data_IF_789902319507
#
_entry.id   IF_789902319507
#
_cell.length_a   1.000
_cell.length_b   1.000
_cell.length_c   1.000
_cell.angle_alpha   90.00
_cell.angle_beta   90.00
_cell.angle_gamma   90.00
#
_symmetry.space_group_name_H-M   'P 1'
#
loop_
_entity.id
_entity.type
_entity.pdbx_description
1 polymer ?
#
# COMPACT_ATOMS: atom_id res chain seq x y z
N UNK A 1 -11.47 -1.94 -27.98
CA UNK A 1 -10.10 -1.98 -27.07
C UNK A 1 -9.70 -1.09 -26.17
N UNK A 2 -10.28 0.17 -26.48
CA UNK A 2 -9.75 1.20 -25.28
C UNK A 2 -10.61 0.99 -23.37
N UNK A 3 -12.16 0.52 -23.64
CA UNK A 3 -12.98 -0.65 -22.41
C UNK A 3 -11.73 -1.58 -21.79
N UNK A 4 -11.67 -2.31 -22.58
CA UNK A 4 -11.09 -3.87 -22.23
C UNK A 4 -9.51 -3.05 -21.46
N UNK A 5 -8.65 -1.86 -21.63
CA UNK A 5 -7.27 -1.22 -21.20
C UNK A 5 -7.47 -0.44 -19.69
N UNK A 6 -9.05 0.60 -20.28
CA UNK A 6 -9.56 1.07 -18.90
C UNK A 6 -9.87 0.11 -17.60
N UNK A 7 -10.64 -0.85 -18.11
CA UNK A 7 -11.02 -1.79 -16.99
C UNK A 7 -9.59 -2.66 -15.95
N UNK A 8 -8.50 -2.61 -17.38
CA UNK A 8 -7.49 -3.53 -16.47
C UNK A 8 -6.52 -2.72 -15.91
N UNK A 9 -6.30 -1.41 -16.23
CA UNK A 9 -5.55 -0.30 -15.62
C UNK A 9 -6.60 0.00 -14.07
N UNK A 10 -7.70 0.14 -14.34
CA UNK A 10 -8.56 0.33 -12.92
C UNK A 10 -8.36 -0.73 -12.00
N UNK A 11 -8.71 -1.91 -12.23
CA UNK A 11 -8.51 -3.10 -11.52
C UNK A 11 -7.28 -3.39 -11.09
N UNK A 12 -6.14 -3.04 -11.40
CA UNK A 12 -4.77 -3.16 -11.14
C UNK A 12 -4.72 -1.67 -9.78
N UNK A 13 -5.23 -0.63 -10.08
CA UNK A 13 -4.81 0.31 -9.47
C UNK A 13 -5.94 0.42 -8.38
N UNK A 14 -7.42 -0.17 -7.93
CA UNK A 14 -8.11 -0.42 -7.34
C UNK A 14 -7.79 -1.65 -6.42
N UNK A 15 -7.14 -2.82 -6.91
CA UNK A 15 -6.41 -3.50 -6.13
C UNK A 15 -5.81 -3.30 -5.03
N UNK A 16 -4.65 -2.76 -5.67
CA UNK A 16 -3.36 -2.11 -5.15
C UNK A 16 -3.40 -1.20 -3.93
N UNK A 17 -4.57 -0.33 -4.13
CA UNK A 17 -5.43 0.47 -3.51
C UNK A 17 -6.24 -0.22 -2.02
N UNK A 18 -6.88 -1.25 -2.43
CA UNK A 18 -7.22 -1.81 -1.51
C UNK A 18 -6.63 -3.28 -0.47
N UNK A 19 -5.78 -3.16 -1.22
CA UNK A 19 -4.58 -4.41 -0.12
C UNK A 19 -3.87 -3.04 0.76
N UNK A 20 -3.64 -2.19 0.43
CA UNK A 20 -2.68 -0.80 1.32
C UNK A 20 -4.24 -0.92 2.11
N UNK A 21 -5.37 -0.38 1.92
CA UNK A 21 -6.67 0.50 2.83
C UNK A 21 -6.90 -1.10 3.74
N UNK A 22 -6.62 -2.09 3.26
CA UNK A 22 -7.16 -3.38 4.05
C UNK A 22 -6.11 -3.81 5.15
N UNK A 23 -4.73 -3.06 5.09
CA UNK A 23 -3.45 -3.23 6.18
C UNK A 23 -3.69 -2.06 6.72
N UNK A 24 -4.11 -0.73 6.62
CA UNK A 24 -4.07 0.21 7.41
C UNK A 24 -5.25 0.28 8.47
N UNK A 25 -6.75 0.35 7.51
CA UNK A 25 -7.85 0.64 8.54
C UNK A 25 -8.96 -0.80 8.66
N UNK A 26 -7.81 -2.10 8.13
CA UNK A 26 -8.61 -3.26 8.06
C UNK A 26 -9.92 -3.55 7.24
N UNK A 27 -10.48 -4.60 6.43
CA UNK A 27 -10.93 -5.16 5.60
C UNK A 27 -12.45 -4.44 5.44
N UNK A 28 -13.29 -4.31 6.76
CA UNK A 28 -14.35 -3.85 6.92
C UNK A 28 -14.30 -2.25 6.51
N UNK A 29 -13.45 -1.26 6.31
CA UNK A 29 -13.51 -0.18 5.94
C UNK A 29 -13.26 -0.26 4.34
N UNK A 30 -13.19 -1.23 3.47
CA UNK A 30 -13.76 -1.16 2.18
C UNK A 30 -14.99 -1.20 1.95
N UNK A 31 -15.24 -1.09 0.54
CA UNK A 31 -16.72 -0.96 -0.66
C UNK A 31 -16.95 -3.00 -0.30
N UNK A 32 -18.19 -3.32 -0.22
CA UNK A 32 -18.60 -4.73 0.20
C UNK A 32 -17.99 -5.72 -0.85
N UNK A 33 -17.87 -5.40 -2.33
CA UNK A 33 -17.58 -5.92 -3.66
C UNK A 33 -16.04 -5.58 -3.03
N UNK A 34 -15.25 -4.80 -3.04
CA UNK A 34 -13.84 -5.08 -2.57
C UNK A 34 -13.43 -6.21 -1.01
N UNK A 35 -14.56 -6.40 -0.16
CA UNK A 35 -14.17 -7.10 0.83
C UNK A 35 -14.33 -8.61 0.55
N UNK A 36 -15.29 -9.28 -0.74
CA UNK A 36 -15.63 -10.17 -1.34
C UNK A 36 -14.22 -10.78 -2.37
N UNK A 37 -13.82 -9.20 -3.30
CA UNK A 37 -12.23 -9.70 -3.95
C UNK A 37 -11.03 -10.22 -2.73
N UNK A 38 -11.17 -9.61 -2.09
CA UNK A 38 -10.19 -9.66 -0.94
C UNK A 38 -10.57 -11.09 -0.27
N UNK A 39 -11.49 -11.12 0.24
CA UNK A 39 -11.73 -12.58 0.81
C UNK A 39 -11.19 -13.80 0.00
N UNK A 40 -12.08 -13.81 -1.60
CA UNK A 40 -11.41 -14.57 -1.96
C UNK A 40 -9.93 -14.66 -2.63
N UNK A 41 -9.01 -13.45 -3.19
CA UNK A 41 -7.78 -13.39 -2.71
C UNK A 41 -7.15 -13.87 -1.47
N UNK A 42 -7.31 -14.18 -0.44
CA UNK A 42 -6.80 -14.75 0.96
C UNK A 42 -7.16 -16.06 0.72
N UNK A 43 -8.06 -16.55 0.44
CA UNK A 43 -8.38 -18.03 -0.26
C UNK A 43 -7.38 -19.03 -1.22
N UNK A 44 -7.08 -17.92 -2.81
CA UNK A 44 -6.11 -18.01 -3.49
C UNK A 44 -4.56 -18.30 -2.50
N UNK A 45 -4.22 -17.30 -1.66
CA UNK A 45 -3.04 -17.11 -1.17
C UNK A 45 -2.78 -18.10 -0.34
N UNK A 46 -4.05 -19.00 0.26
CA UNK A 46 -3.88 -20.37 0.57
C UNK A 46 -2.97 -21.45 0.39
N UNK A 47 -3.70 -21.42 -1.39
CA UNK A 47 -3.32 -22.24 -2.40
C UNK A 47 -1.95 -21.88 -3.77
N UNK A 48 -1.80 -20.82 -3.69
CA UNK A 48 -0.79 -20.44 -4.64
C UNK A 48 0.12 -19.36 -4.11
N UNK A 49 0.92 -18.60 -4.93
CA UNK A 49 2.05 -17.72 -4.62
C UNK A 49 1.07 -16.41 -4.61
N UNK A 50 1.57 -15.17 -4.08
CA UNK A 50 1.50 -13.91 -4.01
C UNK A 50 1.33 -13.59 -5.32
N UNK A 51 2.45 -13.82 -5.83
CA UNK A 51 2.33 -12.83 -7.48
C UNK A 51 0.94 -13.90 -8.81
N UNK A 52 0.54 -14.95 -8.55
CA UNK A 52 0.11 -15.59 -9.18
C UNK A 52 -1.54 -15.15 -8.52
N UNK A 53 -1.87 -15.54 -7.24
CA UNK A 53 -3.34 -15.04 -6.42
C UNK A 53 -3.44 -13.38 -7.00
N UNK A 54 -2.34 -12.60 -6.85
CA UNK A 54 -2.98 -11.24 -7.11
C UNK A 54 -3.12 -11.34 -8.86
N UNK A 55 -2.76 -11.76 -9.99
CA UNK A 55 -2.97 -11.68 -10.86
C UNK A 55 -4.18 -12.25 -11.60
N UNK A 56 -4.73 -13.97 -10.39
CA UNK A 56 -6.03 -13.79 -10.53
C UNK A 56 -6.99 -12.76 -9.82
N UNK A 57 -6.81 -13.02 -9.07
CA UNK A 57 -7.75 -11.77 -8.52
C UNK A 57 -8.58 -10.37 -9.10
N UNK A 58 -7.14 -9.89 -9.81
CA UNK A 58 -6.96 -8.77 -11.07
C UNK A 58 -7.79 -8.97 -12.24
N UNK A 59 -7.13 -10.63 -12.42
CA UNK A 59 -8.42 -10.79 -13.65
C UNK A 59 -10.09 -11.40 -13.59
N UNK A 60 -10.40 -11.38 -12.19
CA UNK A 60 -11.15 -11.43 -12.07
C UNK A 60 -12.38 -9.69 -11.78
N UNK A 61 -11.32 -9.19 -11.27
CA UNK A 61 -12.00 -7.66 -10.91
C UNK A 61 -12.11 -6.74 -12.26
N UNK A 62 -10.75 -7.24 -13.35
CA UNK A 62 -11.09 -6.65 -14.91
C UNK A 62 -12.41 -7.53 -15.36
N UNK A 63 -12.88 -8.83 -15.03
CA UNK A 63 -13.73 -9.12 -15.96
C UNK A 63 -15.12 -8.40 -15.42
N UNK A 64 -15.57 -7.95 -14.18
CA UNK A 64 -16.58 -7.52 -13.46
C UNK A 64 -16.56 -6.32 -14.02
N UNK A 65 -15.43 -4.97 -14.30
CA UNK A 65 -15.16 -4.01 -14.85
C UNK A 65 -15.31 -3.82 -16.40
N UNK A 66 -15.05 -4.58 -17.05
CA UNK A 66 -14.94 -4.54 -18.35
C UNK A 66 -16.88 -5.09 -18.49
N UNK A 67 -17.45 -5.89 -17.63
CA UNK A 67 -18.91 -5.74 -18.07
C UNK A 67 -19.67 -4.82 -17.45
N UNK A 68 -19.61 -4.17 -16.51
CA UNK A 68 -19.97 -2.72 -15.80
C UNK A 68 -19.72 -1.50 -16.88
N UNK A 69 -18.38 -1.60 -17.56
CA UNK A 69 -18.19 -0.76 -18.90
C UNK A 69 -18.80 -0.69 -20.86
N UNK A 70 -19.77 -1.90 -20.16
CA UNK A 70 -20.84 -2.19 -21.49
C UNK A 70 -19.61 -3.16 -22.27
N UNK A 71 -18.61 -3.77 -22.00
CA UNK A 71 -18.02 -4.76 -22.58
C UNK A 71 -19.02 -6.14 -23.09
N UNK A 72 -18.91 -6.51 -24.13
CA UNK A 72 -19.84 -7.97 -24.34
C UNK A 72 -18.99 -8.55 -24.75
N UNK A 73 -19.71 -10.01 -23.97
CA UNK A 73 -18.52 -11.30 -24.13
C UNK A 73 -16.83 -11.33 -23.66
N UNK A 74 -16.67 -12.73 -23.76
CA UNK A 74 -15.32 -12.55 -23.14
C UNK A 74 -14.16 -11.39 -23.44
N UNK A 75 -13.84 -10.95 -22.52
CA UNK A 75 -13.27 -9.59 -22.46
C UNK A 75 -11.16 -10.37 -22.57
N UNK A 76 -11.15 -9.18 -23.80
CA UNK A 76 -9.66 -9.52 -24.75
C UNK A 76 -8.82 -9.82 -23.62
N UNK A 77 -7.61 -10.49 -23.93
CA UNK A 77 -6.51 -10.52 -22.61
C UNK A 77 -5.42 -9.79 -23.20
N UNK A 78 -5.39 -8.39 -21.92
CA UNK A 78 -5.18 -7.52 -21.73
C UNK A 78 -3.36 -7.74 -21.52
N UNK A 79 -2.09 -8.05 -22.02
CA UNK A 79 -1.12 -8.41 -21.51
C UNK A 79 -1.08 -6.82 -21.15
N UNK A 80 -0.05 -6.98 -20.35
CA UNK A 80 0.35 -6.00 -19.76
C UNK A 80 1.48 -5.90 -20.26
N UNK A 81 1.04 -3.98 -21.24
CA UNK A 81 2.96 -3.94 -22.31
C UNK A 81 3.84 -3.44 -20.82
N UNK A 82 5.04 -4.44 -21.04
CA UNK A 82 5.99 -4.13 -20.90
C UNK A 82 6.35 -2.56 -20.55
N UNK A 83 6.65 -2.22 -19.43
CA UNK A 83 6.43 -0.75 -19.40
C UNK A 83 7.77 0.10 -20.45
N UNK A 84 7.50 0.59 -21.11
CA UNK A 84 7.99 1.37 -22.18
C UNK A 84 9.14 2.48 -21.37
N UNK A 85 10.03 2.58 -21.08
CA UNK A 85 10.61 3.80 -20.14
C UNK A 85 9.92 4.80 -20.83
N UNK A 86 10.12 5.72 -19.99
CA UNK A 86 9.52 6.67 -20.75
C UNK A 86 10.67 7.66 -21.16
N UNK A 87 10.15 7.73 -22.80
CA UNK A 87 11.42 8.50 -23.23
C UNK A 87 11.96 9.70 -22.71
N UNK A 88 12.86 9.89 -22.28
CA UNK A 88 13.78 10.91 -21.48
C UNK A 88 14.37 12.29 -22.14
N UNK A 89 12.88 12.36 -22.74
CA UNK A 89 12.21 13.70 -22.78
C UNK A 89 11.71 14.93 -21.51
N UNK A 90 11.94 14.52 -20.36
CA UNK A 90 11.88 15.28 -19.26
C UNK A 90 12.82 15.84 -19.00
N UNK A 91 12.86 17.50 -19.47
CA UNK A 91 14.60 17.90 -19.53
C UNK A 91 14.07 18.13 -18.04
N UNK A 92 14.98 17.55 -17.06
CA UNK A 92 15.67 18.29 -15.34
C UNK A 92 15.07 19.50 -15.46
N UNK A 93 14.08 20.26 -14.69
CA UNK A 93 14.16 21.79 -14.08
C UNK A 93 15.13 22.12 -14.14
N UNK A 94 16.14 22.90 -14.40
CA UNK A 94 17.58 23.30 -14.04
C UNK A 94 17.23 24.18 -13.22
N UNK A 95 17.04 23.85 -12.10
CA UNK A 95 17.29 25.03 -10.64
C UNK A 95 18.60 26.15 -10.96
N UNK A 96 18.02 27.41 -10.94
CA UNK A 96 19.64 27.83 -11.00
C UNK A 96 19.99 27.71 -9.28
N UNK A 97 21.84 27.78 -9.08
CA UNK A 97 22.63 27.16 -8.24
C UNK A 97 22.04 28.16 -6.88
N UNK A 98 22.11 27.20 -5.78
CA UNK A 98 22.11 27.72 -4.23
C UNK A 98 22.79 29.05 -3.76
N UNK A 99 21.83 30.04 -3.14
CA UNK A 99 23.37 31.44 -3.45
C UNK A 99 24.38 30.85 -2.01
N UNK A 100 25.51 30.80 -2.23
CA UNK A 100 26.28 30.15 -1.29
C UNK A 100 25.87 30.90 0.30
N UNK A 101 25.27 29.95 1.11
CA UNK A 101 25.30 30.43 2.47
C UNK A 101 26.49 30.88 3.34
N UNK A 102 26.94 31.76 3.81
CA UNK A 102 28.01 32.50 4.51
C UNK A 102 27.26 31.60 5.34
N UNK A 103 29.31 31.28 6.17
CA UNK A 103 29.19 30.48 7.06
C UNK A 103 29.18 31.46 8.63
N UNK A 104 27.87 30.69 9.21
CA UNK A 104 27.11 31.11 10.42
C UNK A 104 27.75 30.20 11.55
N UNK A 105 28.80 30.88 12.34
CA UNK A 105 29.87 30.45 13.32
C UNK A 105 28.21 29.98 14.52
N UNK A 106 28.24 28.92 14.76
CA UNK A 106 27.36 28.33 15.80
C UNK A 106 27.28 26.62 15.80
N UNK A 107 28.38 26.85 16.11
CA UNK A 107 28.22 25.10 16.49
C UNK A 107 28.28 24.97 18.05
N UNK A 108 27.28 25.29 18.34
CA UNK A 108 26.86 25.26 20.18
C UNK A 108 25.39 24.34 20.01
N UNK A 109 24.81 23.41 21.26
CA UNK A 109 23.10 23.39 21.31
C UNK A 109 22.73 22.73 19.86
N UNK A 110 23.04 21.32 19.65
CA UNK A 110 22.54 20.49 19.32
C UNK A 110 21.07 20.06 20.26
N UNK A 111 19.99 20.25 20.12
CA UNK A 111 18.64 19.39 21.47
C UNK A 111 18.65 18.02 20.38
N UNK A 112 18.09 17.40 21.50
CA UNK A 112 18.64 16.12 22.20
C UNK A 112 18.17 15.10 21.23
N UNK A 113 19.40 14.10 20.84
CA UNK A 113 19.55 12.50 19.90
C UNK A 113 17.79 11.79 20.69
N UNK A 114 17.47 11.64 19.84
CA UNK A 114 16.52 10.70 20.06
C UNK A 114 16.64 9.58 20.96
N UNK A 115 16.38 9.00 22.11
CA UNK A 115 17.07 8.38 22.99
C UNK A 115 15.77 7.06 22.60
N UNK A 116 16.50 5.66 22.16
CA UNK A 116 15.59 4.42 22.20
C UNK A 116 14.83 4.18 23.66
N UNK A 117 14.62 4.96 24.71
CA UNK A 117 13.69 4.51 25.58
C UNK A 117 12.24 4.71 25.87
N UNK A 118 11.49 4.72 24.89
CA UNK A 118 10.17 4.88 24.98
C UNK A 118 9.92 2.92 25.48
N UNK A 119 10.12 2.10 24.70
CA UNK A 119 10.46 0.76 24.42
C UNK A 119 10.02 0.24 25.95
N UNK A 120 11.36 0.42 26.42
CA UNK A 120 11.70 0.02 28.53
C UNK A 120 10.97 0.24 28.78
N UNK A 121 10.78 1.68 28.98
CA UNK A 121 9.67 2.48 29.73
C UNK A 121 8.16 1.66 30.24
N UNK A 122 7.45 1.66 29.19
CA UNK A 122 6.39 0.94 28.48
C UNK A 122 5.90 -0.61 29.14
N UNK A 123 7.10 -1.23 28.64
CA UNK A 123 7.70 -2.27 29.25
C UNK A 123 7.90 -3.03 31.21
N UNK A 124 8.46 -1.91 31.28
CA UNK A 124 8.35 -1.67 32.98
C UNK A 124 7.05 -1.41 33.59
N UNK A 125 6.35 -0.22 33.22
CA UNK A 125 5.10 -0.10 33.32
C UNK A 125 3.92 -0.99 33.25
N UNK A 126 3.88 -2.18 32.19
CA UNK A 126 3.20 -3.50 32.04
C UNK A 126 3.44 -4.33 33.23
N UNK A 127 4.77 -4.37 33.66
CA UNK A 127 4.94 -5.40 34.74
C UNK A 127 4.84 -4.93 35.81
N UNK A 128 4.44 -3.69 36.42
CA UNK A 128 4.20 -3.06 37.74
C UNK A 128 2.57 -3.30 37.83
N UNK A 129 1.95 -3.13 36.34
CA UNK A 129 0.41 -3.25 36.65
C UNK A 129 0.49 -4.61 36.36
N UNK A 130 0.55 -5.57 36.04
CA UNK A 130 0.86 -7.36 36.19
C UNK A 130 0.38 -7.93 37.47
N UNK A 131 1.66 -6.83 38.26
CA UNK A 131 2.19 -7.63 39.44
C UNK A 131 1.49 -7.20 40.49
N UNK A 132 0.93 -5.63 40.61
CA UNK A 132 -0.04 -5.28 40.84
C UNK A 132 -1.78 -5.64 41.08
N UNK A 133 -1.93 -6.40 39.77
CA UNK A 133 -3.54 -6.96 39.81
C UNK A 133 -3.04 -8.07 40.60
N UNK A 134 -2.58 -9.12 40.14
CA UNK A 134 -2.14 -10.66 40.65
C UNK A 134 -1.49 -10.35 42.06
N UNK A 135 -1.54 -9.36 42.81
CA UNK A 135 -0.93 -9.24 44.59
C UNK A 135 -2.52 -8.77 44.90
N UNK A 136 -3.15 -7.81 44.10
CA UNK A 136 -4.76 -7.65 44.87
C UNK A 136 -5.60 -8.33 44.32
N UNK A 137 -5.43 -9.37 43.72
CA UNK A 137 -6.62 -10.61 43.21
C UNK A 137 -5.78 -11.81 43.91
N UNK A 138 -5.15 -11.94 44.63
CA UNK A 138 -4.88 -12.98 45.68
C UNK A 138 -5.18 -13.24 46.39
#
# INVERSE_FOLDING_TARGET
>A
MLIARRADTRARADFATWKMMAKLNGASALPPEAQEFLASYQNLLAQMSEGEATEVTIGAIYKAYYAEMGGAGTPPDVRPRAAEPAADNVTAFRRPAPPKKSASVGAAFAGPQKRPLPVALIFACLVVVYVGIRLYWR
#
